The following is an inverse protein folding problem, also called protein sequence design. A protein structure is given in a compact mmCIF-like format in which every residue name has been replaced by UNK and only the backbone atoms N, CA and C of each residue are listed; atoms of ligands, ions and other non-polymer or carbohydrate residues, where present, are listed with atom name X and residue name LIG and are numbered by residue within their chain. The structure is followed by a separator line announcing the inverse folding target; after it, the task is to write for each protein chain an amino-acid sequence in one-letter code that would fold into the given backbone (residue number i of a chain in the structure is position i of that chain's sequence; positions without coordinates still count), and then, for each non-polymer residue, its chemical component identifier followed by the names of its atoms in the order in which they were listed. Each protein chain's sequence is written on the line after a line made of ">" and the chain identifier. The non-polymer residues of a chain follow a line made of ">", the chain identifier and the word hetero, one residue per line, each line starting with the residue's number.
data_IF_184972176854
#
_entry.id   IF_184972176854
#
_cell.length_a   1.000
_cell.length_b   1.000
_cell.length_c   1.000
_cell.angle_alpha   90.00
_cell.angle_beta   90.00
_cell.angle_gamma   90.00
#
_symmetry.space_group_name_H-M   'P 1'
#
loop_
_entity.id
_entity.type
_entity.pdbx_description
1 polymer ?
#
# COMPACT_ATOMS: atom_id res chain seq x y z
N UNK A 1 -29.53 -14.27 -7.47
CA UNK A 1 -29.32 -13.08 -5.91
C UNK A 1 -27.83 -13.76 -5.35
N UNK A 2 -26.98 -12.80 -5.53
CA UNK A 2 -25.64 -13.46 -4.29
C UNK A 2 -25.93 -12.64 -2.79
N UNK A 3 -25.39 -13.67 -2.09
CA UNK A 3 -25.16 -13.35 -0.80
C UNK A 3 -24.36 -12.22 -0.49
N UNK A 4 -25.37 -11.07 0.29
CA UNK A 4 -24.81 -9.61 0.68
C UNK A 4 -23.28 -10.13 1.25
N UNK A 5 -22.30 -9.41 1.11
CA UNK A 5 -20.83 -9.69 1.78
C UNK A 5 -21.04 -9.26 3.23
N UNK A 6 -20.92 -9.90 4.04
CA UNK A 6 -20.92 -8.81 5.59
C UNK A 6 -20.47 -8.32 5.35
N UNK A 7 -21.23 -6.87 6.20
CA UNK A 7 -20.51 -5.58 6.15
C UNK A 7 -19.24 -6.31 7.79
N UNK A 8 -18.52 -5.49 7.49
CA UNK A 8 -16.87 -5.45 8.70
C UNK A 8 -18.24 -4.89 9.89
N UNK A 9 -18.09 -5.29 11.00
CA UNK A 9 -18.53 -4.52 11.98
C UNK A 9 -17.63 -3.34 12.01
N UNK A 10 -18.22 -2.43 11.93
CA UNK A 10 -17.61 -0.94 12.48
C UNK A 10 -16.11 -0.95 13.20
N UNK A 11 -15.11 -0.26 12.80
CA UNK A 11 -13.84 -0.32 13.59
C UNK A 11 -14.23 0.41 14.94
N UNK A 12 -14.29 -0.69 15.90
CA UNK A 12 -14.56 -0.52 17.34
C UNK A 12 -12.77 0.02 17.40
N UNK A 13 -12.65 1.06 17.69
CA UNK A 13 -11.22 1.88 17.95
C UNK A 13 -10.08 0.59 19.22
N UNK A 14 -11.21 -0.30 20.14
CA UNK A 14 -10.52 -1.02 20.27
C UNK A 14 -9.92 -2.52 20.16
N UNK A 15 -10.08 -2.95 19.02
CA UNK A 15 -9.73 -3.68 17.85
C UNK A 15 -8.14 -4.16 18.52
N UNK A 16 -7.96 -5.47 18.56
CA UNK A 16 -6.59 -6.05 18.90
C UNK A 16 -5.74 -5.85 17.42
N UNK A 17 -6.48 -5.58 16.60
CA UNK A 17 -6.13 -5.45 14.77
C UNK A 17 -5.70 -3.99 14.77
N UNK A 18 -6.67 -3.11 14.93
CA UNK A 18 -5.96 -1.54 14.91
C UNK A 18 -4.53 -1.29 15.94
N UNK A 19 -4.59 -1.82 17.07
CA UNK A 19 -3.79 -1.52 18.12
C UNK A 19 -2.20 -2.41 17.14
N UNK A 20 -2.51 -3.41 16.49
CA UNK A 20 -1.21 -4.28 16.13
C UNK A 20 -0.82 -3.35 14.69
N UNK A 21 -2.03 -2.72 14.32
CA UNK A 21 -1.49 -2.10 12.49
C UNK A 21 -1.00 -0.23 13.12
N UNK A 22 -1.08 -0.27 14.70
CA UNK A 22 -0.68 1.56 14.87
C UNK A 22 0.52 1.34 15.44
N UNK A 23 0.98 -0.12 15.88
CA UNK A 23 2.08 -0.21 16.46
C UNK A 23 3.48 -0.74 15.20
N UNK A 24 2.76 -1.56 14.26
CA UNK A 24 3.47 -0.98 13.12
C UNK A 24 4.14 0.06 12.20
N UNK A 25 2.75 0.85 12.17
CA UNK A 25 2.72 1.96 11.50
C UNK A 25 3.97 2.82 12.64
N UNK A 26 3.87 3.44 13.87
CA UNK A 26 4.94 3.71 14.75
C UNK A 26 6.51 2.99 14.73
N UNK A 27 6.30 2.20 14.26
CA UNK A 27 8.30 1.90 13.91
C UNK A 27 8.56 2.48 12.21
N UNK A 28 7.42 2.37 11.77
CA UNK A 28 7.91 2.86 9.91
C UNK A 28 7.34 4.33 9.99
N UNK A 29 7.27 5.36 10.41
CA UNK A 29 6.56 6.46 10.30
C UNK A 29 7.96 6.81 9.61
N UNK A 30 9.41 6.84 10.08
CA UNK A 30 10.32 7.84 9.19
C UNK A 30 10.37 7.05 8.07
N UNK A 31 10.07 6.24 7.46
CA UNK A 31 10.14 5.69 5.79
C UNK A 31 8.66 5.84 5.26
N UNK A 32 7.88 6.40 5.94
CA UNK A 32 6.47 6.55 5.37
C UNK A 32 6.21 7.61 4.96
N UNK A 33 7.20 8.75 5.35
CA UNK A 33 7.11 9.88 4.80
C UNK A 33 7.91 9.76 3.67
N UNK A 34 7.18 10.47 2.26
CA UNK A 34 7.10 10.70 0.71
C UNK A 34 7.71 9.21 0.20
N UNK A 35 7.12 7.84 1.15
CA UNK A 35 7.51 6.49 0.36
C UNK A 35 5.96 5.98 0.23
N UNK A 36 4.82 6.39 0.98
CA UNK A 36 3.64 5.54 0.62
C UNK A 36 3.65 4.70 -0.39
N UNK A 37 4.18 5.34 -1.88
CA UNK A 37 4.09 4.53 -2.76
C UNK A 37 5.06 3.56 -2.96
N UNK A 38 5.84 3.25 -2.58
CA UNK A 38 7.04 2.04 -2.28
C UNK A 38 6.43 1.26 -1.63
N UNK A 39 5.46 1.17 -0.39
CA UNK A 39 5.00 0.42 0.19
C UNK A 39 3.73 -0.19 -0.14
N UNK A 40 3.25 0.86 -1.29
CA UNK A 40 1.90 0.19 -2.16
C UNK A 40 2.25 -0.54 -3.28
N UNK A 41 3.52 -0.13 -3.69
CA UNK A 41 3.93 -1.29 -4.57
C UNK A 41 4.59 -2.81 -4.04
N UNK A 42 4.92 -2.79 -3.26
CA UNK A 42 5.23 -3.71 -2.47
C UNK A 42 4.16 -4.64 -2.16
N UNK A 43 2.83 -4.14 -1.34
CA UNK A 43 1.99 -4.78 -0.94
C UNK A 43 1.06 -5.17 -2.73
N UNK A 44 1.35 -4.63 -3.21
CA UNK A 44 0.57 -4.36 -5.14
C UNK A 44 1.35 -6.39 -5.14
N UNK A 45 2.65 -6.21 -5.37
CA UNK A 45 3.41 -7.14 -5.40
C UNK A 45 3.11 -8.62 -4.45
N UNK A 46 2.79 -8.18 -3.42
CA UNK A 46 2.46 -9.76 -1.95
C UNK A 46 1.19 -9.83 -2.52
N UNK A 47 -0.15 -9.07 -2.81
CA UNK A 47 -1.58 -9.55 -2.83
C UNK A 47 -1.86 -9.61 -3.89
N UNK A 48 -0.96 -9.26 -5.27
CA UNK A 48 -1.64 -9.44 -6.46
C UNK A 48 -3.37 -8.55 -6.14
N UNK A 49 -3.42 -7.13 -5.60
CA UNK A 49 -4.59 -6.29 -5.52
C UNK A 49 -4.19 -4.59 -7.05
N UNK A 50 -5.19 -4.52 -7.03
CA UNK A 50 -4.69 -2.73 -7.92
C UNK A 50 -4.27 -2.12 -6.71
N UNK A 51 -3.87 -0.98 -7.13
CA UNK A 51 -3.03 0.12 -6.50
C UNK A 51 -4.19 1.27 -6.99
N UNK A 52 -4.71 1.42 -5.90
CA UNK A 52 -4.90 2.99 -6.08
C UNK A 52 -4.48 4.15 -5.22
N UNK A 53 -4.08 5.18 -6.04
CA UNK A 53 -3.38 6.50 -5.96
C UNK A 53 -4.62 8.04 -6.22
N UNK A 54 -4.11 8.38 -5.00
CA UNK A 54 -4.70 9.87 -4.57
C UNK A 54 -3.68 10.86 -4.98
N UNK A 55 -3.80 11.97 -5.81
CA UNK A 55 -3.31 12.70 -6.77
C UNK A 55 -4.05 14.22 -6.40
N UNK A 56 -3.47 15.17 -6.47
CA UNK A 56 -3.58 16.21 -5.98
C UNK A 56 -2.73 17.53 -6.89
N UNK A 57 -2.92 18.24 -6.99
CA UNK A 57 -2.43 19.52 -7.73
C UNK A 57 -1.32 20.30 -6.77
N UNK A 58 0.03 20.43 -7.03
CA UNK A 58 0.92 21.41 -5.78
C UNK A 58 0.31 22.92 -6.43
N UNK A 59 -0.07 23.68 -5.69
CA UNK A 59 -0.78 25.14 -6.04
C UNK A 59 -0.03 25.80 -6.07
N UNK A 60 2.04 26.10 -5.57
CA UNK A 60 2.69 26.74 -5.85
C UNK A 60 3.32 26.32 -7.36
N UNK A 61 3.47 24.76 -7.34
CA UNK A 61 3.83 24.69 -8.90
C UNK A 61 3.20 24.39 -10.20
N UNK A 62 1.85 24.50 -9.60
CA UNK A 62 1.09 23.48 -10.63
C UNK A 62 1.20 22.40 -11.02
N UNK A 63 2.02 21.58 -10.28
CA UNK A 63 2.36 19.53 -11.04
C UNK A 63 1.87 18.65 -10.32
N UNK A 64 1.06 18.06 -10.74
CA UNK A 64 0.30 16.83 -9.72
C UNK A 64 1.15 16.29 -9.07
N UNK A 65 1.00 16.21 -7.62
CA UNK A 65 1.98 15.62 -6.71
C UNK A 65 1.04 14.36 -6.28
N UNK A 66 1.37 13.28 -6.10
CA UNK A 66 1.12 12.17 -5.18
C UNK A 66 1.01 12.14 -3.87
N UNK A 67 -0.20 12.36 -3.18
CA UNK A 67 -0.47 12.53 -1.90
C UNK A 67 -0.33 11.16 -1.06
N UNK A 68 -1.71 10.51 -2.00
CA UNK A 68 -1.04 9.08 -1.41
C UNK A 68 -1.38 7.83 -2.05
N UNK A 69 -0.99 6.48 -1.22
CA UNK A 69 -1.33 5.41 -2.66
C UNK A 69 -1.29 4.54 -1.49
N UNK A 70 -2.44 3.29 -1.81
CA UNK A 70 -2.92 2.38 -0.85
C UNK A 70 -3.22 0.94 -1.81
N UNK A 71 -3.41 0.18 -1.77
CA UNK A 71 -4.02 -1.40 -2.41
C UNK A 71 -5.70 -1.21 -1.82
N UNK A 72 -6.19 -1.80 -2.98
CA UNK A 72 -7.25 -1.45 -3.18
C UNK A 72 -8.04 -3.35 -2.56
N UNK A 73 -8.01 -3.44 -1.39
CA UNK A 73 -8.40 -4.99 -1.02
C UNK A 73 -9.68 -5.97 -1.45
N UNK A 74 -10.80 -5.06 -0.97
CA UNK A 74 -12.15 -5.41 -1.74
C UNK A 74 -12.61 -4.09 -2.57
N UNK A 75 -13.81 -3.54 -2.75
CA UNK A 75 -14.64 -2.45 -3.05
C UNK A 75 -15.05 -1.59 -1.93
N UNK A 76 -15.29 -2.00 -0.75
CA UNK A 76 -15.40 -0.83 0.48
C UNK A 76 -13.76 -0.95 1.15
N UNK A 77 -12.49 -1.63 0.79
CA UNK A 77 -12.04 -1.41 1.86
C UNK A 77 -10.45 -1.50 0.76
N UNK A 78 -9.92 -0.10 1.72
CA UNK A 78 -8.28 -0.47 1.32
C UNK A 78 -6.87 -1.00 2.39
N UNK A 79 -6.09 -1.09 2.23
CA UNK A 79 -4.50 -1.27 2.40
C UNK A 79 -3.68 -0.34 2.54
N UNK A 80 -3.50 0.71 3.18
CA UNK A 80 -2.12 1.14 3.83
C UNK A 80 -1.49 1.40 4.86
N UNK A 81 -0.78 1.99 5.40
CA UNK A 81 0.27 2.06 6.44
C UNK A 81 -0.73 2.20 7.90
N UNK A 82 -1.47 2.66 7.52
CA UNK A 82 -2.75 2.84 8.53
C UNK A 82 -3.60 1.20 9.11
N UNK A 83 -3.29 0.44 7.87
CA UNK A 83 -3.98 -0.81 8.25
C UNK A 83 -5.31 -1.29 7.34
N UNK A 84 -6.03 -2.45 7.76
CA UNK A 84 -6.91 -2.45 6.76
C UNK A 84 -8.01 -1.68 6.83
N UNK A 85 -8.58 -0.49 6.68
CA UNK A 85 -10.04 0.46 7.00
C UNK A 85 -10.75 0.72 5.39
N UNK A 86 -12.04 1.11 5.45
CA UNK A 86 -12.59 1.85 4.56
C UNK A 86 -11.78 2.78 3.93
N UNK A 87 -12.27 2.43 2.60
CA UNK A 87 -12.00 3.72 1.58
C UNK A 87 -11.88 4.78 1.51
N UNK A 88 -13.53 4.96 1.94
CA UNK A 88 -13.51 6.54 2.31
C UNK A 88 -13.05 7.15 3.62
N UNK A 89 -12.28 5.98 4.55
CA UNK A 89 -11.73 6.67 5.94
C UNK A 89 -10.36 7.01 5.11
N UNK A 90 -9.84 6.54 4.49
CA UNK A 90 -8.21 6.97 3.68
C UNK A 90 -8.22 7.79 3.15
N UNK A 91 -9.30 7.85 2.19
CA UNK A 91 -9.75 9.02 0.97
C UNK A 91 -9.76 10.72 1.87
N UNK A 92 -10.84 10.51 2.98
CA UNK A 92 -11.13 11.50 3.60
C UNK A 92 -9.75 11.82 4.38
N UNK A 93 -8.40 11.08 4.85
CA UNK A 93 -7.55 11.60 5.59
C UNK A 93 -6.46 12.68 4.95
N UNK A 94 -6.51 12.18 3.31
CA UNK A 94 -5.54 12.85 2.73
C UNK A 94 -6.18 13.72 1.55
N UNK A 95 -7.54 13.89 1.77
CA UNK A 95 -8.20 15.12 1.24
C UNK A 95 -7.70 16.29 1.78
N UNK A 96 -7.20 17.30 0.18
CA UNK A 96 -6.96 18.61 1.37
C UNK A 96 -8.02 19.83 1.23
N UNK A 97 -8.49 20.39 2.28
CA UNK A 97 -9.20 21.57 2.75
C UNK A 97 -9.27 22.62 1.03
N UNK A 98 -8.25 22.36 0.44
CA UNK A 98 -7.69 23.63 -0.78
C UNK A 98 -8.59 22.30 -1.89
N UNK A 99 -8.16 21.37 -2.16
CA UNK A 99 -8.89 20.88 -3.28
C UNK A 99 -8.74 19.17 -3.28
N UNK A 100 -9.64 18.65 -4.11
CA UNK A 100 -10.53 17.42 -3.54
C UNK A 100 -9.29 17.04 -4.53
N UNK A 101 -8.42 15.63 -4.31
CA UNK A 101 -7.96 14.69 -4.82
C UNK A 101 -8.31 13.90 -5.92
N UNK A 102 -7.74 13.92 -6.52
CA UNK A 102 -8.35 12.84 -7.38
C UNK A 102 -7.92 10.81 -7.26
N UNK A 103 -8.90 10.28 -6.94
CA UNK A 103 -8.49 9.09 -7.45
C UNK A 103 -8.26 8.11 -8.41
N UNK A 104 -7.06 7.39 -8.26
CA UNK A 104 -6.94 7.15 -9.79
C UNK A 104 -6.61 5.57 -9.66
N UNK A 105 -6.47 4.41 -10.46
CA UNK A 105 -6.12 3.08 -10.86
C UNK A 105 -4.74 3.56 -11.27
N UNK A 106 -3.16 3.06 -10.57
CA UNK A 106 -2.34 3.69 -10.96
C UNK A 106 -1.57 2.08 -10.87
N UNK A 107 -0.27 1.80 -12.11
CA UNK A 107 0.59 1.27 -12.62
C UNK A 107 1.52 1.34 -11.67
N UNK A 108 2.52 0.31 -10.94
CA UNK A 108 3.15 0.67 -9.96
C UNK A 108 4.84 1.34 -10.64
N UNK A 109 4.74 1.15 -12.34
CA UNK A 109 5.70 2.18 -13.07
C UNK A 109 5.33 3.41 -12.99
N UNK A 110 3.94 4.26 -13.05
CA UNK A 110 3.56 5.63 -13.02
C UNK A 110 4.10 5.92 -11.64
N UNK A 111 3.80 5.13 -10.20
CA UNK A 111 4.11 5.50 -9.02
C UNK A 111 5.59 5.79 -8.70
N UNK A 112 6.45 5.05 -9.60
CA UNK A 112 8.21 5.49 -9.17
C UNK A 112 8.12 6.92 -10.08
N UNK A 113 7.05 7.73 -10.55
CA UNK A 113 7.78 8.88 -11.13
C UNK A 113 7.23 9.68 -10.46
N UNK A 114 6.06 9.47 -9.23
CA UNK A 114 5.42 10.44 -8.44
C UNK A 114 6.56 10.52 -7.31
N UNK A 115 7.19 9.60 -6.71
CA UNK A 115 7.88 9.82 -5.67
C UNK A 115 9.19 10.35 -5.45
N UNK A 116 9.39 11.44 -4.19
CA UNK A 116 10.69 12.06 -3.86
C UNK A 116 12.15 11.88 -5.15
N UNK A 117 12.22 12.84 -5.75
CA UNK A 117 13.80 12.85 -6.25
C UNK A 117 13.31 12.72 -8.06
N UNK A 118 11.91 12.92 -8.72
CA UNK A 118 11.86 13.14 -10.00
C UNK A 118 12.92 13.34 -11.31
N UNK A 119 13.43 11.84 -11.37
CA UNK A 119 14.30 11.69 -12.52
C UNK A 119 14.20 9.86 -12.44
N UNK A 120 13.76 9.24 -13.18
CA UNK A 120 14.21 8.15 -13.88
C UNK A 120 14.40 6.96 -12.54
N UNK A 121 13.12 5.91 -11.97
CA UNK A 121 12.68 4.97 -11.59
C UNK A 121 13.62 3.94 -10.55
N UNK A 122 14.39 4.10 -9.87
CA UNK A 122 14.93 2.98 -9.17
C UNK A 122 14.58 3.10 -7.43
N UNK A 123 13.28 2.14 -7.13
CA UNK A 123 13.72 2.38 -5.51
C UNK A 123 14.79 2.27 -4.79
N UNK A 124 14.92 2.38 -3.99
CA UNK A 124 16.05 2.06 -3.23
C UNK A 124 16.14 0.83 -2.60
N UNK A 125 17.13 -0.08 -2.57
CA UNK A 125 16.96 -1.82 -2.18
C UNK A 125 16.57 -1.55 -0.77
N UNK A 126 17.11 -0.49 0.45
CA UNK A 126 16.78 -0.45 1.39
C UNK A 126 15.15 -0.14 1.57
N UNK A 127 14.79 1.12 1.03
CA UNK A 127 13.51 1.65 1.19
C UNK A 127 12.35 0.16 0.83
N UNK A 128 13.00 -0.52 -0.34
CA UNK A 128 12.14 -1.41 -0.31
C UNK A 128 12.22 -2.61 0.19
N UNK A 129 13.21 -2.84 1.13
CA UNK A 129 13.42 -4.10 2.00
C UNK A 129 12.84 -3.74 3.13
N UNK A 130 12.70 -2.04 3.40
CA UNK A 130 11.33 -2.12 4.71
C UNK A 130 10.13 -2.21 4.46
N UNK A 131 9.94 -1.65 3.29
CA UNK A 131 8.52 -1.49 2.25
C UNK A 131 7.71 -3.09 2.35
N UNK A 132 9.13 -4.03 2.11
CA UNK A 132 8.28 -5.59 2.12
C UNK A 132 8.17 -6.16 3.56
N UNK A 133 9.12 -5.65 4.56
CA UNK A 133 9.55 -6.39 6.11
C UNK A 133 7.87 -5.64 6.51
N UNK A 134 7.65 -4.26 6.30
CA UNK A 134 6.37 -3.44 6.64
C UNK A 134 4.84 -4.01 5.72
N UNK A 135 5.19 -4.63 4.51
CA UNK A 135 3.41 -4.96 3.82
C UNK A 135 4.01 -6.80 4.67
N UNK A 136 4.66 -7.18 4.80
CA UNK A 136 4.40 -9.15 5.87
C UNK A 136 4.32 -8.45 7.33
N UNK A 137 4.42 -7.22 7.68
CA UNK A 137 3.66 -7.33 9.27
C UNK A 137 2.50 -7.14 9.02
N UNK A 138 2.12 -5.70 7.81
CA UNK A 138 0.45 -5.63 7.87
C UNK A 138 -0.35 -6.95 7.24
N UNK A 139 0.42 -7.89 6.25
CA UNK A 139 -0.55 -9.16 6.18
C UNK A 139 -0.33 -10.05 7.12
N UNK A 140 0.49 -10.75 7.77
CA UNK A 140 0.25 -11.15 9.40
C UNK A 140 -1.07 -10.83 10.64
N UNK A 141 -0.93 -9.14 10.30
CA UNK A 141 -2.09 -8.80 10.99
C UNK A 141 -3.64 -9.19 10.35
N UNK A 142 -3.35 -9.10 9.04
CA UNK A 142 -4.98 -9.23 8.62
C UNK A 142 -5.43 -11.01 8.55
N UNK A 143 -4.22 -11.76 8.89
CA UNK A 143 -4.15 -13.75 8.58
C UNK A 143 -4.85 -13.68 10.08
N UNK A 144 -3.70 -12.87 10.95
CA UNK A 144 -3.83 -13.46 12.45
C UNK A 144 -5.08 -12.62 13.19
N UNK A 145 -5.81 -12.01 12.65
CA UNK A 145 -7.44 -11.50 12.84
C UNK A 145 -8.22 -11.54 12.42
N UNK A 146 -7.91 -12.44 11.17
CA UNK A 146 -9.02 -13.09 9.96
C UNK A 146 -9.86 -12.17 9.29
N UNK A 147 -9.25 -10.77 9.04
CA UNK A 147 -9.68 -9.92 8.70
C UNK A 147 -9.65 -10.28 6.71
N UNK A 148 -9.16 -11.10 6.24
CA UNK A 148 -9.00 -11.48 4.77
C UNK A 148 -10.12 -11.69 4.27
N UNK A 149 -11.46 -11.65 4.98
CA UNK A 149 -12.94 -12.16 4.57
C UNK A 149 -13.04 -13.93 4.26
N UNK A 150 -11.79 -14.70 4.74
CA UNK A 150 -12.01 -16.17 4.85
C UNK A 150 -12.42 -16.35 5.99
N UNK A 151 -12.88 -15.76 7.40
CA UNK A 151 -13.46 -16.78 8.21
C UNK A 151 -11.98 -16.82 9.40
N UNK A 152 -11.86 -17.66 10.26
CA UNK A 152 -11.10 -17.97 11.23
C UNK A 152 -10.95 -19.49 10.92
N UNK A 153 -9.91 -19.76 10.35
CA UNK A 153 -9.04 -21.27 10.02
C UNK A 153 -9.04 -22.01 8.66
N UNK A 154 -9.02 -20.79 7.81
CA UNK A 154 -8.34 -21.15 6.72
C UNK A 154 -6.75 -20.91 5.78
N UNK A 155 -6.19 -22.11 6.37
CA UNK A 155 -4.53 -21.54 6.27
C UNK A 155 -4.42 -21.35 5.28
N UNK A 156 -3.63 -20.27 4.40
CA UNK A 156 -3.37 -19.86 3.01
C UNK A 156 -1.95 -20.41 2.83
N UNK A 157 -1.19 -21.73 2.01
CA UNK A 157 -0.37 -21.91 1.55
C UNK A 157 0.22 -20.65 0.77
N UNK A 158 1.27 -19.82 1.11
CA UNK A 158 1.68 -18.95 0.09
C UNK A 158 3.04 -19.54 -0.04
N UNK A 159 2.68 -20.43 -1.39
CA UNK A 159 4.44 -20.50 -1.91
C UNK A 159 5.51 -19.32 -1.78
N UNK A 160 6.90 -19.33 -1.18
CA UNK A 160 7.67 -18.02 -0.29
C UNK A 160 7.81 -17.72 -2.11
N UNK A 161 7.44 -16.23 -1.65
CA UNK A 161 8.04 -15.23 -2.65
C UNK A 161 9.77 -15.23 -3.26
N UNK A 162 10.24 -16.19 -4.14
CA UNK A 162 11.48 -16.10 -4.05
C UNK A 162 12.08 -14.65 -4.33
N UNK A 163 12.99 -14.32 -3.37
CA UNK A 163 13.43 -12.91 -4.12
C UNK A 163 14.86 -13.36 -5.26
N UNK A 164 14.13 -12.74 -6.18
CA UNK A 164 15.39 -13.01 -7.60
C UNK A 164 16.13 -11.52 -7.06
N UNK A 165 17.10 -11.91 -6.13
CA UNK A 165 17.82 -10.54 -6.10
C UNK A 165 18.35 -9.76 -7.95
N UNK A 166 17.88 -8.78 -8.15
CA UNK A 166 18.58 -7.89 -8.96
C UNK A 166 19.62 -7.42 -9.30
N UNK A 167 20.50 -8.91 -8.96
CA UNK A 167 22.37 -8.36 -9.54
C UNK A 167 22.13 -9.44 -10.71
N UNK A 168 23.24 -8.98 -11.55
CA UNK A 168 23.71 -9.26 -12.84
C UNK A 168 22.59 -9.59 -14.05
N UNK A 169 22.36 -8.40 -14.87
CA UNK A 169 22.86 -8.63 -16.28
C UNK A 169 22.77 -7.11 -17.15
N UNK A 170 23.95 -6.29 -16.76
CA UNK A 170 24.39 -5.33 -17.50
C UNK A 170 25.44 -6.51 -18.23
N UNK A 171 25.10 -6.60 -19.47
CA UNK A 171 26.19 -6.24 -20.31
C UNK A 171 26.06 -6.37 -21.75
N UNK A 172 26.67 -5.44 -22.50
CA UNK A 172 26.38 -5.14 -23.54
C UNK A 172 26.95 -5.75 -24.63
N UNK A 173 26.35 -6.70 -25.39
CA UNK A 173 26.68 -7.50 -26.50
C UNK A 173 27.40 -6.37 -27.28
N UNK A 174 28.93 -7.24 -27.50
CA UNK A 174 29.91 -6.51 -28.36
C UNK A 174 29.25 -7.39 -29.98
N UNK A 175 29.65 -6.45 -30.81
CA UNK A 175 29.03 -6.51 -32.16
C UNK A 175 29.53 -7.74 -32.95
#
# INVERSE_FOLDING_TARGET
>A
MLPATPALPAADASSPALAAFAGIRARGEDFLHGRCHVLAIALAGMTRRPIRAMVDIDIASGVPVLTHAYIAWDEERGLDAGGLRPISEIEAEFASAALDPETIEANPAVLREFGEGSSAAVIDPRDWARACALGNALISVIRDHGLDGRGPGVPATLAPVRLRTLASAGEPSPS
#
